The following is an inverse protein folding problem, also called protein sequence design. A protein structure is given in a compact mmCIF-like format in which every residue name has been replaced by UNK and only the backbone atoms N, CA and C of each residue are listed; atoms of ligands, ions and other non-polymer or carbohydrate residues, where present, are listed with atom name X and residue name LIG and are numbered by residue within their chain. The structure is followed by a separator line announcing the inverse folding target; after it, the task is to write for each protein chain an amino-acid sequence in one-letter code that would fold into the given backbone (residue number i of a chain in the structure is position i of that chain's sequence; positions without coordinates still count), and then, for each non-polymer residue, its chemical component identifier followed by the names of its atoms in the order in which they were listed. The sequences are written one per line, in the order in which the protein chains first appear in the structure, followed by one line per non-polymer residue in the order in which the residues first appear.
data_IF_208504966917
#
_entry.id   IF_208504966917
#
_cell.length_a   1.000
_cell.length_b   1.000
_cell.length_c   1.000
_cell.angle_alpha   90.00
_cell.angle_beta   90.00
_cell.angle_gamma   90.00
#
_symmetry.space_group_name_H-M   'P 1'
#
loop_
_entity.id
_entity.type
_entity.pdbx_description
1 polymer ?
#
# COMPACT_ATOMS: atom_id res chain seq x y z
N UNK A 1 -18.57 -6.62 -4.17
CA UNK A 1 -19.35 -7.74 -3.50
C UNK A 1 -20.03 -8.40 -4.31
N UNK A 2 -21.04 -8.36 -5.75
CA UNK A 2 -21.44 -9.00 -6.54
C UNK A 2 -20.71 -10.15 -7.59
N UNK A 3 -19.74 -9.47 -7.63
CA UNK A 3 -18.45 -10.26 -8.23
C UNK A 3 -18.10 -11.71 -7.50
N UNK A 4 -17.86 -11.35 -6.10
CA UNK A 4 -17.84 -12.26 -4.86
C UNK A 4 -18.75 -13.02 -4.85
N UNK A 5 -20.03 -12.72 -4.67
CA UNK A 5 -21.24 -13.61 -4.82
C UNK A 5 -20.77 -14.30 -5.84
N UNK A 6 -20.95 -14.43 -7.05
CA UNK A 6 -20.87 -15.14 -8.65
C UNK A 6 -19.68 -16.29 -8.11
N UNK A 7 -18.51 -15.53 -7.85
CA UNK A 7 -17.73 -16.87 -7.46
C UNK A 7 -17.35 -17.67 -5.90
N UNK A 8 -18.58 -17.47 -5.05
CA UNK A 8 -18.72 -18.27 -4.52
C UNK A 8 -18.24 -17.77 -3.03
N UNK A 9 -17.58 -16.54 -3.01
CA UNK A 9 -16.84 -15.93 -1.76
C UNK A 9 -18.19 -15.22 -1.07
N UNK A 10 -18.05 -15.59 0.48
CA UNK A 10 -18.65 -14.52 1.29
C UNK A 10 -18.11 -13.10 1.44
N UNK A 11 -19.09 -12.48 1.83
CA UNK A 11 -18.94 -10.75 1.95
C UNK A 11 -18.35 -10.49 3.18
N UNK A 12 -18.49 -11.41 4.06
CA UNK A 12 -17.86 -11.51 5.19
C UNK A 12 -16.40 -11.38 5.42
N UNK A 13 -15.84 -11.56 4.48
CA UNK A 13 -14.04 -11.98 3.80
C UNK A 13 -13.73 -10.61 3.17
N UNK A 14 -14.75 -10.38 2.82
CA UNK A 14 -13.84 -8.79 1.95
C UNK A 14 -14.31 -8.07 2.43
N UNK A 15 -13.04 -6.82 2.31
CA UNK A 15 -13.21 -5.43 3.46
C UNK A 15 -12.49 -4.84 2.52
N UNK A 16 -13.40 -3.77 1.78
CA UNK A 16 -12.81 -2.25 0.76
C UNK A 16 -12.07 -1.30 1.64
N UNK A 17 -10.59 -1.75 1.01
CA UNK A 17 -9.45 -0.89 1.94
C UNK A 17 -9.31 -0.02 0.84
N UNK A 18 -8.99 1.57 1.83
CA UNK A 18 -8.31 2.63 0.57
C UNK A 18 -6.50 2.47 1.14
N UNK A 19 -5.98 2.63 0.03
CA UNK A 19 -4.23 2.31 0.66
C UNK A 19 -3.82 3.30 0.20
N UNK A 20 -2.58 4.23 0.67
CA UNK A 20 -1.70 5.33 0.51
C UNK A 20 -2.95 6.58 0.75
N UNK A 21 -3.93 6.82 1.22
CA UNK A 21 -4.66 7.58 0.92
C UNK A 21 -3.75 9.21 1.69
N UNK A 22 -3.56 10.10 1.12
CA UNK A 22 -3.31 11.17 1.80
C UNK A 22 -2.87 12.10 0.27
N UNK A 23 -1.78 12.89 -0.06
CA UNK A 23 -1.64 14.17 -0.80
C UNK A 23 -0.46 13.53 -1.66
N UNK A 24 -0.50 12.28 -1.83
CA UNK A 24 0.71 11.69 -2.83
C UNK A 24 0.53 12.15 -4.11
N UNK A 25 -0.72 11.52 -4.80
CA UNK A 25 -0.83 12.37 -6.08
C UNK A 25 -0.68 13.91 -6.80
N UNK A 26 -0.71 14.69 -5.32
CA UNK A 26 -0.68 16.17 -5.62
C UNK A 26 0.59 16.52 -5.09
N UNK A 27 1.37 15.88 -4.76
CA UNK A 27 2.81 16.18 -3.74
C UNK A 27 3.57 17.52 -4.65
N UNK A 28 3.44 17.53 -5.89
CA UNK A 28 3.66 19.04 -6.31
C UNK A 28 3.30 20.00 -5.94
N UNK A 29 1.92 20.41 -4.95
CA UNK A 29 1.26 21.38 -4.86
C UNK A 29 1.83 22.00 -2.98
N UNK A 30 1.38 23.05 -3.17
CA UNK A 30 1.39 23.49 -1.54
C UNK A 30 0.64 22.38 -0.75
N UNK A 31 0.94 22.65 1.09
CA UNK A 31 0.15 21.50 2.01
C UNK A 31 -1.15 21.95 1.36
N UNK A 32 -1.51 23.07 1.69
CA UNK A 32 -2.75 23.75 2.03
C UNK A 32 -3.79 23.32 0.79
N UNK A 33 -3.27 22.92 -0.53
CA UNK A 33 -3.54 22.63 -1.73
C UNK A 33 -4.09 21.35 -1.48
N UNK A 34 -2.57 20.55 -1.28
CA UNK A 34 -2.33 19.04 -1.11
C UNK A 34 -3.46 18.05 0.16
N UNK A 35 -3.41 18.92 0.94
CA UNK A 35 -4.27 18.47 2.01
C UNK A 35 -5.95 18.84 2.22
N UNK A 36 -6.26 19.71 1.51
CA UNK A 36 -7.81 19.78 0.49
C UNK A 36 -8.32 18.60 -0.59
N UNK A 37 -7.36 18.35 -1.19
CA UNK A 37 -7.18 17.10 -2.36
C UNK A 37 -7.03 15.82 -1.51
N UNK A 38 -6.47 15.63 -0.60
CA UNK A 38 -6.55 14.33 0.45
C UNK A 38 -7.59 14.50 1.27
N UNK A 39 -8.11 15.69 2.05
CA UNK A 39 -9.34 15.40 2.71
C UNK A 39 -10.61 15.04 1.82
N UNK A 40 -10.95 15.62 0.40
CA UNK A 40 -11.39 15.57 -0.42
C UNK A 40 -11.83 13.56 -0.90
N UNK A 41 -10.58 12.93 -0.98
CA UNK A 41 -9.97 11.92 -0.79
C UNK A 41 -11.00 11.31 0.02
N UNK A 42 -10.49 10.98 1.13
CA UNK A 42 -10.55 10.20 1.93
C UNK A 42 -12.31 10.72 2.77
N UNK A 43 -12.64 11.63 2.47
CA UNK A 43 -14.34 11.70 2.70
C UNK A 43 -15.03 10.75 1.43
N UNK A 44 -14.39 11.03 0.35
CA UNK A 44 -15.16 9.91 -0.61
C UNK A 44 -15.12 8.81 -0.61
N UNK A 45 -14.24 7.95 0.19
CA UNK A 45 -13.93 6.92 0.94
C UNK A 45 -14.41 6.18 1.33
N UNK A 46 -14.72 6.94 2.37
CA UNK A 46 -15.51 6.82 3.59
C UNK A 46 -16.83 6.70 3.03
N UNK A 47 -17.60 7.42 2.19
CA UNK A 47 -19.04 7.94 2.17
C UNK A 47 -19.44 6.46 0.94
N UNK A 48 -17.89 6.08 -0.13
CA UNK A 48 -18.54 5.04 -0.40
C UNK A 48 -18.32 3.90 0.41
N UNK A 49 -18.48 3.84 1.75
CA UNK A 49 -18.34 2.33 2.43
C UNK A 49 -17.36 1.50 2.41
N UNK A 50 -15.90 2.21 2.79
CA UNK A 50 -14.52 1.77 2.35
C UNK A 50 -14.54 1.62 3.97
N UNK A 51 -13.55 0.42 4.30
CA UNK A 51 -14.19 0.77 6.05
C UNK A 51 -12.73 0.10 6.47
N UNK A 52 -11.23 0.36 5.74
CA UNK A 52 -10.09 -0.30 6.19
C UNK A 52 -9.28 1.57 5.28
N UNK A 53 -8.58 2.41 5.96
CA UNK A 53 -8.32 3.70 5.98
C UNK A 53 -7.04 3.58 6.23
N UNK A 54 -6.06 3.66 5.62
CA UNK A 54 -4.76 3.54 5.52
C UNK A 54 -4.39 5.26 5.05
N UNK A 55 -4.26 6.24 5.97
CA UNK A 55 -4.13 7.26 6.53
C UNK A 55 -1.82 7.62 5.75
N UNK A 56 -2.09 8.13 5.06
CA UNK A 56 -0.59 7.76 4.59
C UNK A 56 -0.09 9.44 4.08
N UNK A 57 0.46 10.46 5.66
CA UNK A 57 1.12 11.46 5.20
C UNK A 57 2.40 11.58 5.17
N UNK A 58 3.54 10.85 5.30
CA UNK A 58 4.60 10.98 5.15
C UNK A 58 5.60 10.94 3.87
N UNK A 59 4.42 11.28 2.80
CA UNK A 59 4.99 11.95 1.59
C UNK A 59 5.15 13.66 1.68
N UNK A 60 6.25 13.96 1.16
CA UNK A 60 6.53 15.85 1.33
C UNK A 60 5.33 16.33 0.27
N UNK A 61 5.33 17.42 0.35
CA UNK A 61 4.39 18.35 -0.49
C UNK A 61 5.58 19.49 -0.91
N UNK A 62 4.82 20.34 -2.00
CA UNK A 62 6.15 21.07 -2.53
C UNK A 62 6.36 22.02 -1.33
N UNK A 63 6.02 22.82 0.01
CA UNK A 63 6.36 23.47 0.88
C UNK A 63 7.47 22.95 1.87
N UNK A 64 7.45 21.41 1.43
CA UNK A 64 8.84 20.36 2.91
C UNK A 64 10.04 20.62 2.28
N UNK A 65 10.65 21.11 3.16
CA UNK A 65 12.17 20.72 2.79
C UNK A 65 12.74 19.64 2.04
N UNK A 66 13.02 19.45 0.79
CA UNK A 66 13.59 18.41 -0.10
C UNK A 66 14.84 17.66 0.65
N UNK A 67 15.57 18.26 1.35
CA UNK A 67 16.44 17.70 2.60
C UNK A 67 16.58 17.10 2.95
N UNK A 68 15.43 17.49 4.03
CA UNK A 68 15.20 16.96 5.60
C UNK A 68 13.76 15.74 5.35
N UNK A 69 14.03 14.86 6.07
CA UNK A 69 12.77 13.94 6.44
C UNK A 69 11.80 14.57 7.27
N UNK A 70 10.74 14.64 7.04
CA UNK A 70 9.35 14.78 7.76
C UNK A 70 9.90 14.12 9.16
N UNK A 71 9.02 15.42 10.08
CA UNK A 71 8.92 14.92 11.18
C UNK A 71 7.97 14.15 11.44
N UNK A 72 7.77 13.30 12.43
CA UNK A 72 6.46 12.49 13.02
C UNK A 72 5.33 13.27 13.23
N UNK A 73 5.63 14.78 14.04
CA UNK A 73 5.09 15.59 14.36
C UNK A 73 4.41 15.97 12.98
N UNK A 74 4.61 16.38 12.17
CA UNK A 74 4.15 17.47 10.90
C UNK A 74 3.25 15.84 10.21
N UNK A 75 3.73 14.38 9.66
CA UNK A 75 3.38 13.52 9.37
C UNK A 75 2.32 13.47 10.49
N UNK A 76 1.91 13.00 11.53
CA UNK A 76 0.71 12.94 12.76
C UNK A 76 -0.42 14.37 12.82
N UNK A 77 0.47 15.17 12.58
CA UNK A 77 -0.71 16.37 12.00
C UNK A 77 -1.59 16.06 11.36
N UNK A 78 -0.73 16.50 10.29
CA UNK A 78 -1.76 15.94 8.58
C UNK A 78 -2.54 14.27 8.69
N UNK A 79 -1.84 13.59 9.48
CA UNK A 79 -2.65 11.94 9.24
C UNK A 79 -4.06 12.56 10.30
N UNK A 80 -4.08 13.43 11.15
CA UNK A 80 -4.79 13.31 12.19
C UNK A 80 -6.07 14.21 11.98
N UNK A 81 -5.69 15.23 10.84
CA UNK A 81 -6.88 16.03 9.82
C UNK A 81 -7.53 15.43 8.84
N UNK A 82 -6.89 14.47 8.28
CA UNK A 82 -7.46 13.30 7.00
C UNK A 82 -8.34 12.68 8.24
N UNK A 83 -8.57 11.73 9.76
CA UNK A 83 -8.96 11.16 10.60
C UNK A 83 -10.01 11.95 10.99
N UNK A 84 -10.34 13.15 10.79
CA UNK A 84 -11.25 13.70 11.39
C UNK A 84 -12.11 14.40 10.53
N UNK A 85 -11.44 14.11 9.19
CA UNK A 85 -12.18 14.00 8.03
C UNK A 85 -13.25 12.65 7.67
N UNK A 86 -12.38 11.67 8.01
CA UNK A 86 -13.12 10.33 8.03
C UNK A 86 -14.13 10.01 8.87
N UNK A 87 -13.85 10.74 10.35
CA UNK A 87 -15.34 10.81 11.34
C UNK A 87 -16.29 11.61 11.13
N UNK A 88 -16.01 12.65 10.16
CA UNK A 88 -17.04 13.55 10.09
C UNK A 88 -17.93 13.30 8.56
N UNK A 89 -17.29 12.37 7.28
CA UNK A 89 -18.01 11.92 6.64
C UNK A 89 -18.36 10.50 7.10
N UNK A 90 -17.66 9.93 8.24
CA UNK A 90 -18.53 8.91 8.56
C UNK A 90 -20.14 8.85 9.22
N UNK A 91 -19.97 9.79 9.82
CA UNK A 91 -21.37 10.55 10.70
C UNK A 91 -22.40 11.38 9.75
N UNK A 92 -21.86 11.41 8.54
CA UNK A 92 -23.11 11.91 7.18
C UNK A 92 -23.40 10.37 6.90
N UNK A 93 -22.27 9.72 6.65
CA UNK A 93 -22.48 7.92 5.88
C UNK A 93 -23.64 7.57 7.13
N UNK A 94 -23.84 7.56 8.19
CA UNK A 94 -24.64 7.19 9.33
C UNK A 94 -25.92 7.91 9.14
N UNK A 95 -25.83 8.97 8.83
CA UNK A 95 -27.54 9.35 8.73
C UNK A 95 -28.32 8.83 7.29
N UNK A 96 -27.43 8.40 6.55
CA UNK A 96 -28.35 7.79 5.51
C UNK A 96 -28.30 6.08 5.27
N UNK A 97 -27.23 5.86 6.24
CA UNK A 97 -27.65 4.50 6.67
C UNK A 97 -26.73 4.00 7.54
N UNK A 98 -27.84 3.80 8.78
CA UNK A 98 -27.70 3.78 10.38
C UNK A 98 -26.82 2.35 10.73
N UNK A 99 -26.87 1.19 9.72
CA UNK A 99 -25.96 -0.38 9.93
C UNK A 99 -24.30 -0.10 9.03
N UNK A 100 -24.40 1.21 8.98
CA UNK A 100 -23.06 1.40 7.90
C UNK A 100 -21.53 0.93 9.16
N UNK A 101 -20.78 0.08 8.65
CA UNK A 101 -19.99 -0.16 9.30
C UNK A 101 -18.52 0.78 9.61
N UNK A 102 -18.10 1.04 11.09
CA UNK A 102 -16.99 2.00 10.90
C UNK A 102 -15.66 1.69 10.58
N UNK A 103 -15.24 3.05 9.91
CA UNK A 103 -14.13 2.89 9.41
C UNK A 103 -12.33 2.58 10.14
N UNK A 104 -11.74 1.33 10.05
CA UNK A 104 -10.71 0.95 10.82
C UNK A 104 -9.65 1.83 10.09
N UNK A 105 -8.25 2.67 11.43
CA UNK A 105 -7.74 3.98 10.71
C UNK A 105 -6.07 2.33 10.79
N UNK A 106 -5.20 2.62 9.68
CA UNK A 106 -3.87 2.33 10.06
C UNK A 106 -3.07 4.00 9.67
N UNK A 107 -2.00 3.88 10.50
CA UNK A 107 -1.04 4.71 10.63
C UNK A 107 0.46 4.74 10.67
N UNK A 108 1.30 5.16 10.40
CA UNK A 108 2.51 4.91 10.08
C UNK A 108 3.46 6.21 9.23
N UNK A 109 4.78 6.31 9.92
CA UNK A 109 6.11 7.59 9.60
C UNK A 109 6.63 7.10 8.45
N UNK A 110 7.38 5.61 8.44
CA UNK A 110 7.59 5.26 7.83
C UNK A 110 6.91 4.00 6.75
N UNK A 111 6.36 4.69 5.71
CA UNK A 111 5.73 4.17 4.74
C UNK A 111 6.75 3.83 3.52
N UNK A 112 7.38 2.87 2.86
CA UNK A 112 7.85 2.65 2.11
C UNK A 112 6.85 3.42 0.48
N UNK A 113 7.81 3.93 -0.18
CA UNK A 113 7.40 4.55 -1.24
C UNK A 113 6.95 3.25 -2.44
N UNK A 114 5.16 3.45 -3.22
CA UNK A 114 4.39 2.63 -3.69
C UNK A 114 5.47 2.19 -4.83
N UNK A 115 5.86 0.71 -5.59
CA UNK A 115 6.63 0.00 -6.75
C UNK A 115 7.82 0.17 -6.04
N UNK A 116 8.24 -0.05 -5.09
CA UNK A 116 9.51 -0.66 -4.36
C UNK A 116 10.89 0.11 -4.21
N UNK A 117 12.01 -0.06 -3.88
CA UNK A 117 13.25 0.71 -3.73
C UNK A 117 13.65 0.52 -5.17
N UNK A 118 13.73 1.78 -5.58
CA UNK A 118 14.89 1.91 -7.16
C UNK A 118 16.78 1.76 -6.62
N UNK A 119 17.19 1.81 -5.53
CA UNK A 119 18.27 1.93 -4.78
C UNK A 119 18.75 0.46 -4.38
N UNK A 120 20.11 0.40 -4.98
CA UNK A 120 20.47 -1.32 -5.10
C UNK A 120 21.32 -1.10 -3.77
N UNK A 121 21.76 0.08 -3.09
CA UNK A 121 22.89 -0.15 -2.12
C UNK A 121 22.44 0.86 -0.73
N UNK A 122 21.41 0.64 -0.35
CA UNK A 122 21.30 0.94 0.93
C UNK A 122 20.38 0.22 1.80
N UNK A 123 21.24 -0.81 2.51
CA UNK A 123 20.92 -1.93 3.11
C UNK A 123 19.61 -1.78 3.94
N UNK A 124 18.38 -3.01 3.32
CA UNK A 124 17.36 -2.55 3.86
C UNK A 124 17.10 -2.14 5.39
N UNK A 125 16.35 -1.39 6.01
CA UNK A 125 16.62 -1.42 7.70
C UNK A 125 15.22 -1.32 8.17
N UNK A 126 15.50 -2.52 9.49
CA UNK A 126 14.16 -2.60 10.29
C UNK A 126 13.84 -1.58 11.10
N UNK A 127 12.42 -1.28 10.90
CA UNK A 127 12.11 -0.45 11.54
C UNK A 127 12.53 -0.27 13.35
N UNK A 128 13.50 0.47 13.96
CA UNK A 128 13.70 0.55 15.43
C UNK A 128 12.02 0.57 16.82
N UNK A 129 12.22 -0.85 17.40
CA UNK A 129 11.37 -0.57 18.17
C UNK A 129 11.32 0.70 18.89
N UNK A 130 11.98 1.54 19.31
CA UNK A 130 11.68 3.03 19.80
C UNK A 130 11.43 4.26 18.79
N UNK A 131 11.25 3.60 17.41
CA UNK A 131 10.61 5.01 16.58
C UNK A 131 9.50 4.30 16.35
N UNK A 132 8.89 2.84 15.84
CA UNK A 132 7.84 2.49 16.14
C UNK A 132 7.04 2.86 17.44
N UNK A 133 7.66 2.80 18.62
CA UNK A 133 6.59 3.49 19.47
C UNK A 133 6.32 4.92 19.82
N UNK A 134 7.62 5.61 19.04
CA UNK A 134 7.18 7.25 19.00
C UNK A 134 6.39 7.74 18.16
N UNK A 135 6.77 6.47 16.83
CA UNK A 135 5.39 7.46 15.87
C UNK A 135 3.77 6.84 16.23
N UNK A 136 3.71 5.66 16.82
CA UNK A 136 2.33 5.59 17.73
C UNK A 136 2.16 6.68 18.86
N UNK A 137 2.75 7.22 19.43
CA UNK A 137 2.79 8.07 20.54
C UNK A 137 2.08 9.19 20.02
N UNK A 138 3.10 10.06 19.04
CA UNK A 138 2.57 11.05 18.11
C UNK A 138 1.71 10.77 17.66
N UNK A 139 0.97 9.94 16.52
CA UNK A 139 -0.23 9.80 16.05
C UNK A 139 -1.30 9.66 16.77
N UNK A 140 -1.45 9.00 18.65
CA UNK A 140 -2.18 9.06 19.43
C UNK A 140 -2.44 10.65 19.77
N UNK A 141 -1.40 11.38 20.11
CA UNK A 141 -1.48 12.88 21.03
C UNK A 141 -1.85 13.42 19.59
N UNK A 142 -1.79 13.61 18.42
CA UNK A 142 -1.96 14.43 17.28
C UNK A 142 -3.96 14.35 17.16
N UNK A 143 -4.49 12.80 17.67
CA UNK A 143 -5.79 12.91 17.64
C UNK A 143 -6.74 13.38 18.66
N UNK A 144 -5.63 13.35 19.65
CA UNK A 144 -6.38 13.98 21.30
C UNK A 144 -6.61 15.16 20.33
N UNK A 145 -5.09 15.95 20.21
CA UNK A 145 -5.09 17.70 19.97
C UNK A 145 -6.14 18.20 18.86
N UNK A 146 -6.37 16.81 17.80
CA UNK A 146 -7.24 17.67 16.72
C UNK A 146 -8.62 17.48 17.54
N UNK A 147 -8.66 16.85 18.90
CA UNK A 147 -10.40 16.43 19.28
C UNK A 147 -10.74 15.39 19.02
N UNK A 148 -10.02 14.54 18.12
CA UNK A 148 -11.04 12.90 18.13
C UNK A 148 -10.14 12.11 18.70
N UNK A 149 -10.39 12.39 19.91
CA UNK A 149 -9.39 11.15 20.97
C UNK A 149 -9.83 9.57 20.40
N UNK A 150 -11.30 9.63 20.43
CA UNK A 150 -12.67 8.36 20.51
C UNK A 150 -11.98 7.66 19.33
N UNK A 151 -11.38 8.26 18.16
CA UNK A 151 -10.98 7.64 16.99
C UNK A 151 -9.91 6.96 16.83
N UNK A 152 -8.86 7.14 17.79
CA UNK A 152 -8.03 6.43 17.78
C UNK A 152 -8.47 4.82 18.78
N UNK A 153 -9.42 4.55 19.16
CA UNK A 153 -9.95 3.22 19.46
C UNK A 153 -10.28 2.28 18.01
N UNK A 154 -10.29 2.96 16.58
CA UNK A 154 -10.16 2.76 15.60
C UNK A 154 -9.34 2.02 15.01
N UNK A 155 -7.45 3.00 15.13
CA UNK A 155 -6.32 2.49 15.04
C UNK A 155 -6.39 1.14 15.31
N UNK A 156 -5.82 0.14 14.32
CA UNK A 156 -5.98 -0.82 14.52
C UNK A 156 -4.27 -1.80 14.02
N UNK A 157 -3.92 -1.04 13.23
CA UNK A 157 -2.56 -0.87 12.72
C UNK A 157 -0.95 0.23 12.32
N UNK A 158 0.30 0.01 12.58
CA UNK A 158 0.85 0.72 12.13
C UNK A 158 1.58 0.40 11.14
N UNK A 159 2.28 1.08 10.18
CA UNK A 159 3.18 0.48 9.41
C UNK A 159 4.54 0.73 10.01
N UNK A 160 5.13 -0.51 9.37
CA UNK A 160 6.28 -0.87 9.55
C UNK A 160 7.39 -1.47 8.50
N UNK A 161 8.76 -1.16 8.64
CA UNK A 161 9.61 -1.73 7.80
C UNK A 161 10.00 -3.05 8.39
N UNK A 162 9.65 -4.08 8.03
CA UNK A 162 10.02 -5.69 8.79
C UNK A 162 11.26 -6.12 8.13
N UNK A 163 11.70 -5.58 7.56
CA UNK A 163 13.10 -5.76 6.56
C UNK A 163 12.96 -6.26 5.24
N UNK A 164 11.79 -6.19 4.48
CA UNK A 164 10.92 -7.03 3.51
C UNK A 164 10.91 -5.68 2.44
N UNK A 165 11.30 -6.18 1.11
CA UNK A 165 11.04 -5.07 0.22
C UNK A 165 11.19 -5.81 -1.43
N UNK A 166 10.77 -5.26 -2.45
CA UNK A 166 11.24 -5.73 -3.38
C UNK A 166 11.77 -4.78 -4.22
N UNK A 167 12.76 -5.51 -4.84
CA UNK A 167 14.05 -5.05 -5.90
C UNK A 167 13.40 -5.56 -6.83
N UNK A 168 14.38 -4.32 -8.32
CA UNK A 168 14.35 -4.69 -9.76
C UNK A 168 14.46 -6.51 -10.28
N UNK A 169 15.42 -7.00 -9.26
CA UNK A 169 15.52 -8.13 -9.65
C UNK A 169 15.39 -9.33 -8.53
N UNK A 170 14.73 -9.42 -7.58
CA UNK A 170 14.67 -9.98 -6.48
C UNK A 170 14.00 -8.84 -5.51
N UNK A 171 13.64 -10.32 -3.95
CA UNK A 171 13.32 -9.18 -2.83
C UNK A 171 13.65 -9.58 -1.60
N UNK A 172 13.94 -8.86 -0.68
CA UNK A 172 14.33 -9.07 0.88
C UNK A 172 13.91 -10.32 1.22
N UNK A 173 14.20 -11.16 1.48
CA UNK A 173 13.32 -12.06 2.58
C UNK A 173 13.19 -11.97 3.63
N UNK A 174 12.10 -12.13 4.60
CA UNK A 174 11.74 -12.02 6.07
C UNK A 174 12.74 -12.26 7.02
N UNK A 175 13.66 -12.00 7.45
CA UNK A 175 14.47 -12.55 8.41
C UNK A 175 13.63 -12.49 10.25
N UNK A 176 13.72 -12.99 10.98
CA UNK A 176 13.02 -13.41 11.63
C UNK A 176 13.80 -12.71 12.98
N UNK A 177 15.14 -13.49 12.87
CA UNK A 177 16.19 -12.71 13.68
C UNK A 177 16.37 -11.37 13.68
N UNK A 178 16.82 -10.87 12.59
CA UNK A 178 16.60 -9.39 12.49
C UNK A 178 15.69 -8.86 13.20
N UNK A 179 14.49 -9.10 12.57
CA UNK A 179 13.38 -8.12 13.00
C UNK A 179 12.81 -8.43 14.55
N UNK A 180 13.29 -9.45 15.36
CA UNK A 180 12.74 -9.75 16.67
C UNK A 180 12.53 -8.23 17.61
N UNK A 181 13.57 -7.85 17.33
CA UNK A 181 12.96 -6.24 18.80
C UNK A 181 12.07 -5.62 18.16
N UNK A 182 12.06 -5.85 16.89
CA UNK A 182 10.64 -4.77 16.66
C UNK A 182 9.53 -5.78 16.67
N UNK A 183 9.25 -7.09 16.31
CA UNK A 183 8.44 -7.70 16.60
C UNK A 183 7.94 -7.75 17.98
N UNK A 184 8.67 -7.93 19.06
CA UNK A 184 8.58 -8.10 19.95
C UNK A 184 7.64 -6.40 20.88
N UNK A 185 8.13 -5.31 20.30
CA UNK A 185 7.76 -4.15 20.90
C UNK A 185 6.19 -4.04 20.69
N UNK A 186 5.50 -4.42 19.49
CA UNK A 186 3.77 -5.08 19.29
C UNK A 186 3.08 -5.15 20.87
N UNK A 187 4.00 -5.83 21.33
CA UNK A 187 3.15 -6.73 22.56
C UNK A 187 2.92 -5.53 23.55
N UNK A 188 3.71 -4.51 23.77
CA UNK A 188 3.07 -3.52 24.18
C UNK A 188 1.93 -2.79 23.84
N UNK A 189 1.25 -2.84 23.39
CA UNK A 189 0.12 -2.76 22.55
C UNK A 189 -0.96 -3.60 22.56
N UNK A 190 -1.87 -3.89 22.89
CA UNK A 190 -3.32 -4.91 23.10
C UNK A 190 -4.09 -5.08 21.94
N UNK A 191 -3.98 -3.28 21.26
CA UNK A 191 -5.34 -3.49 19.84
C UNK A 191 -4.47 -3.25 18.55
N UNK A 192 -3.25 -2.99 18.39
CA UNK A 192 -1.82 -3.30 17.79
C UNK A 192 -1.64 -4.18 16.70
N UNK A 193 -2.11 -4.07 15.59
CA UNK A 193 -1.03 -4.81 14.73
C UNK A 193 0.21 -4.06 13.64
N UNK A 194 1.29 -5.23 13.25
CA UNK A 194 1.73 -4.53 12.38
C UNK A 194 1.12 -4.45 10.80
N UNK A 195 1.32 -3.57 10.10
CA UNK A 195 1.05 -3.77 9.05
C UNK A 195 2.87 -4.05 8.01
N UNK A 196 2.76 -4.71 7.39
CA UNK A 196 4.15 -5.22 6.16
C UNK A 196 3.69 -4.79 4.97
N UNK A 197 4.68 -3.82 4.08
CA UNK A 197 4.29 -3.40 3.11
C UNK A 197 5.32 -4.33 1.43
N UNK A 198 5.51 -4.42 0.47
CA UNK A 198 6.45 -5.27 -0.40
C UNK A 198 6.38 -6.91 -0.01
N UNK A 199 5.27 -7.86 0.44
CA UNK A 199 4.82 -8.80 0.57
C UNK A 199 4.85 -10.02 -0.41
N UNK A 200 4.54 -9.39 -1.62
CA UNK A 200 4.64 -10.45 -2.79
C UNK A 200 5.26 -11.62 -2.67
N UNK A 201 6.79 -11.05 -2.91
CA UNK A 201 7.45 -11.86 -3.70
C UNK A 201 8.02 -13.14 -2.49
N UNK A 202 7.61 -13.11 -0.97
CA UNK A 202 7.78 -13.51 0.12
C UNK A 202 7.50 -15.48 -0.04
N UNK A 203 7.99 -16.28 0.48
CA UNK A 203 7.68 -17.83 0.42
C UNK A 203 6.38 -17.80 1.18
N UNK A 204 6.04 -18.97 1.41
CA UNK A 204 4.47 -18.90 2.03
C UNK A 204 5.01 -19.57 3.76
N UNK A 205 6.50 -19.37 3.30
CA UNK A 205 6.82 -20.13 5.11
C UNK A 205 7.05 -18.52 5.53
N UNK A 206 8.09 -17.33 4.79
CA UNK A 206 8.12 -15.83 5.24
C UNK A 206 6.71 -15.38 5.74
N UNK A 207 5.92 -15.57 4.97
CA UNK A 207 4.61 -14.80 4.73
C UNK A 207 4.27 -15.48 6.52
N UNK A 208 4.09 -17.16 6.79
CA UNK A 208 3.55 -17.34 7.89
C UNK A 208 4.45 -16.60 9.48
N UNK A 209 5.66 -16.49 9.13
CA UNK A 209 6.39 -16.11 9.80
C UNK A 209 6.05 -14.63 10.45
N UNK A 210 5.81 -13.81 9.29
CA UNK A 210 5.78 -12.45 9.34
C UNK A 210 4.03 -12.87 10.45
N UNK A 211 3.18 -13.36 9.76
CA UNK A 211 2.01 -13.24 10.38
C UNK A 211 2.15 -13.81 12.32
N UNK A 212 2.83 -14.85 12.40
CA UNK A 212 3.42 -15.68 13.87
C UNK A 212 3.71 -14.59 14.34
N UNK A 213 4.95 -13.20 14.28
CA UNK A 213 5.48 -12.61 14.42
C UNK A 213 4.68 -11.12 15.47
N UNK A 214 3.37 -11.30 14.33
CA UNK A 214 2.91 -9.83 14.62
C UNK A 214 2.10 -8.96 13.62
N UNK A 215 2.58 -8.96 12.41
CA UNK A 215 1.94 -8.68 11.44
C UNK A 215 1.13 -9.04 10.64
N UNK A 216 -0.33 -8.58 10.94
CA UNK A 216 -1.86 -8.56 10.51
C UNK A 216 -2.16 -8.48 9.67
N UNK A 217 -1.11 -7.18 8.83
CA UNK A 217 -2.18 -7.21 7.81
C UNK A 217 -0.80 -7.09 6.16
N UNK A 218 -0.75 -7.55 5.76
CA UNK A 218 0.27 -8.07 4.68
C UNK A 218 -0.53 -7.27 3.22
N UNK A 219 0.51 -6.48 2.66
CA UNK A 219 -0.09 -5.77 1.84
C UNK A 219 0.63 -6.20 0.75
N UNK A 220 0.10 -6.52 -0.52
CA UNK A 220 0.20 -7.48 -2.09
C UNK A 220 -0.16 -6.48 -2.94
N UNK A 221 0.29 -5.69 -4.09
CA UNK A 221 0.44 -5.15 -5.11
C UNK A 221 0.80 -6.24 -6.53
N UNK A 222 1.69 -5.77 -6.91
CA UNK A 222 2.53 -6.48 -8.41
C UNK A 222 2.64 -7.92 -8.38
N UNK A 223 2.33 -8.69 -7.45
CA UNK A 223 2.78 -9.71 -7.47
C UNK A 223 1.68 -10.53 -8.36
N UNK A 224 0.27 -10.51 -8.19
CA UNK A 224 -1.03 -10.98 -9.12
C UNK A 224 -0.69 -10.73 -10.28
N UNK A 225 -0.36 -9.02 -10.75
CA UNK A 225 -0.61 -8.50 -12.10
C UNK A 225 0.61 -9.34 -12.76
N UNK A 226 1.83 -9.40 -11.77
CA UNK A 226 3.39 -10.59 -12.39
C UNK A 226 2.86 -11.66 -12.79
N UNK A 227 2.04 -12.68 -12.26
CA UNK A 227 1.67 -13.83 -12.56
C UNK A 227 0.34 -13.73 -13.62
N UNK A 228 -0.15 -12.45 -13.73
CA UNK A 228 -1.17 -12.98 -14.96
C UNK A 228 -0.67 -12.31 -16.47
N UNK A 229 0.34 -11.87 -16.30
CA UNK A 229 1.16 -11.39 -17.07
C UNK A 229 2.02 -12.59 -17.93
N UNK A 230 2.27 -13.62 -16.94
CA UNK A 230 3.71 -14.63 -16.97
C UNK A 230 2.73 -15.92 -17.35
N UNK A 231 1.11 -15.95 -17.19
CA UNK A 231 0.25 -17.02 -17.57
C UNK A 231 -0.23 -16.75 -18.98
N UNK A 232 -0.03 -15.25 -19.31
CA UNK A 232 -0.58 -14.76 -20.77
C UNK A 232 0.37 -14.66 -21.37
N UNK A 233 1.59 -14.36 -21.21
CA UNK A 233 2.46 -14.65 -22.06
C UNK A 233 2.82 -16.11 -22.31
N UNK A 234 2.42 -17.01 -21.53
CA UNK A 234 2.46 -18.33 -21.52
C UNK A 234 1.65 -19.01 -22.95
N UNK A 235 0.54 -18.04 -22.70
CA UNK A 235 -0.76 -18.59 -23.68
C UNK A 235 -0.59 -17.94 -25.07
N UNK A 236 0.42 -16.66 -24.78
CA UNK A 236 1.12 -16.42 -26.49
C UNK A 236 1.82 -17.48 -27.04
N UNK A 237 2.72 -17.69 -26.44
CA UNK A 237 3.99 -18.88 -26.58
C UNK A 237 3.01 -20.49 -27.37
N UNK A 238 2.24 -20.53 -26.72
CA UNK A 238 0.92 -22.04 -27.27
C UNK A 238 0.74 -21.25 -28.19
N UNK A 239 -0.21 -20.17 -28.35
CA UNK A 239 -0.86 -19.56 -29.36
C UNK A 239 -0.34 -19.72 -30.84
N UNK A 240 1.00 -19.08 -30.56
CA UNK A 240 2.30 -19.14 -31.46
C UNK A 240 2.62 -20.26 -32.27
N UNK A 241 3.02 -21.17 -31.30
CA UNK A 241 2.99 -23.04 -32.11
C UNK A 241 1.85 -23.28 -32.68
N UNK A 242 0.62 -22.96 -32.27
CA UNK A 242 -0.36 -23.66 -32.71
C UNK A 242 -0.97 -23.09 -34.26
N UNK A 243 -0.24 -21.71 -34.36
CA UNK A 243 -0.36 -21.10 -35.26
C UNK A 243 0.29 -21.14 -36.40
N UNK A 244 1.60 -21.69 -35.91
CA UNK A 244 2.64 -22.14 -37.13
C UNK A 244 1.69 -23.51 -37.78
N UNK A 245 1.01 -24.31 -36.99
CA UNK A 245 0.92 -25.84 -37.67
C UNK A 245 -0.46 -25.76 -38.19
N UNK A 246 -1.59 -24.56 -37.56
CA UNK A 246 -3.08 -24.81 -37.95
C UNK A 246 -3.49 -23.38 -39.19
N UNK A 247 -2.19 -22.48 -39.11
CA UNK A 247 -1.90 -21.04 -39.95
C UNK A 247 -3.24 -20.29 -39.80
N UNK A 248 -3.94 -19.95 -38.56
CA UNK A 248 -4.69 -18.90 -37.90
C UNK A 248 -3.49 -17.30 -37.61
N UNK A 249 -4.34 -16.58 -37.54
CA UNK A 249 -3.49 -15.33 -36.93
C UNK A 249 -3.20 -15.05 -35.86
N UNK A 250 -2.46 -14.76 -34.90
CA UNK A 250 -2.36 -15.05 -33.52
C UNK A 250 -3.03 -13.63 -32.87
N UNK A 251 -3.29 -13.21 -31.61
CA UNK A 251 -3.66 -12.59 -30.97
C UNK A 251 -2.73 -11.06 -30.81
N UNK A 252 -1.18 -11.16 -31.66
CA UNK A 252 -0.19 -10.19 -30.85
C UNK A 252 -0.49 -9.53 -29.64
N UNK A 253 -0.97 -10.04 -28.40
CA UNK A 253 -1.09 -9.45 -27.45
C UNK A 253 0.34 -8.63 -26.85
N UNK A 254 1.50 -9.41 -26.88
CA UNK A 254 3.37 -9.13 -26.95
C UNK A 254 3.28 -7.57 -27.04
N UNK A 255 3.11 -7.82 -28.87
CA UNK A 255 3.21 -6.56 -29.53
C UNK A 255 2.42 -5.45 -28.62
N UNK A 256 0.71 -5.37 -28.78
CA UNK A 256 0.37 -4.27 -28.78
C UNK A 256 0.46 -3.88 -26.92
N UNK A 257 0.60 -5.30 -25.96
CA UNK A 257 1.35 -4.36 -24.67
C UNK A 257 2.21 -3.32 -24.66
N UNK A 258 3.24 -3.73 -25.78
CA UNK A 258 4.49 -3.01 -26.14
C UNK A 258 3.81 -1.67 -26.60
N UNK A 259 3.43 -1.37 -27.71
CA UNK A 259 2.74 -0.38 -27.85
C UNK A 259 1.84 0.43 -26.92
N UNK A 260 1.19 -0.18 -26.31
CA UNK A 260 0.09 0.65 -25.25
C UNK A 260 0.88 1.42 -24.28
N UNK A 261 2.20 0.47 -23.90
CA UNK A 261 3.45 0.91 -22.49
C UNK A 261 4.17 1.99 -23.23
N UNK A 262 4.57 2.11 -24.62
CA UNK A 262 5.46 3.21 -25.09
C UNK A 262 4.48 4.38 -25.90
N UNK A 263 3.15 4.24 -25.98
CA UNK A 263 2.31 5.41 -26.10
C UNK A 263 2.05 6.09 -24.71
N UNK A 264 2.02 5.37 -23.92
CA UNK A 264 1.53 6.28 -22.23
C UNK A 264 2.64 5.88 -20.98
N UNK A 265 4.22 6.70 -21.79
CA UNK A 265 5.33 6.56 -20.61
C UNK A 265 5.54 6.76 -18.74
N UNK A 266 4.43 7.80 -19.30
CA UNK A 266 3.77 8.44 -17.64
C UNK A 266 3.92 7.56 -16.57
N UNK A 267 3.28 6.11 -16.76
CA UNK A 267 3.01 5.17 -15.89
C UNK A 267 4.00 4.38 -15.21
N UNK A 268 4.79 4.29 -16.43
CA UNK A 268 6.24 3.20 -15.91
C UNK A 268 7.85 3.76 -15.74
N UNK A 269 7.75 5.08 -16.62
CA UNK A 269 9.36 5.59 -16.61
C UNK A 269 9.65 6.54 -15.10
N UNK A 270 8.72 6.54 -14.61
CA UNK A 270 9.35 7.04 -12.86
C UNK A 270 9.99 5.64 -11.96
N UNK A 271 9.92 4.68 -12.58
CA UNK A 271 9.86 3.32 -12.13
C UNK A 271 11.35 2.66 -12.78
N UNK A 272 11.19 2.66 -13.83
CA UNK A 272 12.23 1.66 -14.90
C UNK A 272 12.72 2.62 -16.07
N UNK A 273 14.12 2.27 -16.37
CA UNK A 273 15.40 2.73 -17.44
C UNK A 273 14.70 2.57 -18.55
N UNK A 274 14.15 1.74 -19.20
CA UNK A 274 13.78 1.49 -19.98
C UNK A 274 12.64 0.10 -20.25
N UNK A 275 12.21 0.21 -21.77
CA UNK A 275 10.46 -1.26 -21.90
C UNK A 275 11.46 -2.87 -21.38
N UNK A 276 12.82 -2.35 -21.89
CA UNK A 276 12.98 -4.58 -21.80
C UNK A 276 12.86 -4.88 -20.47
N UNK A 277 12.87 -4.13 -19.20
CA UNK A 277 12.30 -4.49 -17.87
C UNK A 277 10.86 -5.50 -18.21
N UNK A 278 9.95 -4.58 -18.91
CA UNK A 278 9.06 -4.95 -19.09
C UNK A 278 8.80 -6.18 -20.09
N UNK A 279 9.34 -6.40 -20.69
CA UNK A 279 9.30 -7.33 -21.46
C UNK A 279 10.36 -8.81 -21.36
N UNK A 280 10.81 -8.19 -20.47
CA UNK A 280 11.52 -9.89 -19.48
C UNK A 280 10.65 -10.46 -18.00
N UNK A 281 10.77 -11.80 -18.62
CA UNK A 281 9.81 -12.16 -17.05
C UNK A 281 10.37 -12.30 -15.93
N UNK A 282 11.80 -11.05 -15.29
CA UNK A 282 11.97 -11.07 -14.26
C UNK A 282 11.81 -9.98 -13.21
N UNK A 283 10.44 -9.26 -13.67
CA UNK A 283 10.08 -8.12 -13.00
C UNK A 283 8.73 -8.37 -12.92
N UNK A 284 8.33 -7.97 -11.44
CA UNK A 284 6.87 -7.83 -11.07
C UNK A 284 6.57 -6.46 -11.52
N UNK A 285 6.05 -5.91 -12.54
CA UNK A 285 5.22 -4.57 -13.07
C UNK A 285 3.81 -4.86 -12.67
N UNK A 286 3.62 -3.76 -12.10
CA UNK A 286 2.04 -3.84 -11.89
C UNK A 286 1.59 -2.92 -13.27
N UNK A 287 0.66 -3.33 -14.58
CA UNK A 287 0.39 -2.57 -15.12
C UNK A 287 -0.90 -1.64 -15.00
#
# INVERSE_FOLDING_TARGET
HEKAKEAGLSSDRIFLGGDHLGPLTVANKPEAEAMEYAKTLVHDYVRAGFTKIHIDTSMKVADDDPNTRLSDETIARRGAVLAKVCEEAFQELLQENPEAIHPVYIVGSEVPIPGGAQEENAGMQVTKPEDFKSTVATFEKAFDDMGIADAWNHVIAAVVQPGVEEKDAGCEEYDRERAKDLMASIKDFDKLVFEGHSTDYQTKYKLRELVEDGVGILKVGPGLTYAAREGIFSLCMIEEELAAVYGFETSHFREELDKAMLANPGKWAPYYLSLIHISEPTRPISI
#
